data_IF_679097975072
#
_entry.id   IF_679097975072
#
_cell.length_a   1.000
_cell.length_b   1.000
_cell.length_c   1.000
_cell.angle_alpha   90.00
_cell.angle_beta   90.00
_cell.angle_gamma   90.00
#
_symmetry.space_group_name_H-M   'P 1'
#
loop_
_entity.id
_entity.type
_entity.pdbx_description
1 polymer ?
#
# COMPACT_ATOMS: atom_id res chain seq x y z
N UNK A 1 0.32 23.11 -22.71
CA UNK A 1 -0.38 22.59 -23.11
C UNK A 1 -1.47 21.09 -22.11
N UNK A 2 -2.78 21.70 -21.48
CA UNK A 2 -2.83 20.93 -20.90
C UNK A 2 -3.24 19.18 -21.09
N UNK A 3 -2.35 18.96 -20.34
CA UNK A 3 -2.21 17.43 -19.92
C UNK A 3 -3.85 16.96 -19.78
N UNK A 4 -4.14 16.08 -20.81
CA UNK A 4 -5.47 15.32 -20.99
C UNK A 4 -5.34 14.38 -19.95
N UNK A 5 -5.85 14.07 -18.95
CA UNK A 5 -6.23 13.18 -17.96
C UNK A 5 -6.79 11.64 -18.66
N UNK A 6 -6.59 10.61 -18.61
CA UNK A 6 -6.99 9.67 -19.09
C UNK A 6 -8.41 9.61 -19.01
N UNK A 7 -9.30 10.13 -19.63
CA UNK A 7 -11.06 9.68 -19.53
C UNK A 7 -11.36 8.51 -20.25
N UNK A 8 -12.68 8.06 -19.84
CA UNK A 8 -13.18 6.81 -20.62
C UNK A 8 -14.29 7.77 -21.78
N UNK A 9 -13.73 7.44 -23.07
CA UNK A 9 -14.92 7.53 -24.48
C UNK A 9 -16.08 6.93 -24.10
N UNK A 10 -16.88 7.64 -24.80
CA UNK A 10 -18.80 6.45 -24.23
C UNK A 10 -18.63 5.68 -24.94
N UNK A 11 -17.71 5.43 -26.05
CA UNK A 11 -17.65 4.21 -27.00
C UNK A 11 -16.87 3.10 -26.14
N UNK A 12 -15.72 3.05 -25.97
CA UNK A 12 -15.04 2.73 -24.86
C UNK A 12 -15.72 1.99 -23.82
N UNK A 13 -16.33 3.06 -23.26
CA UNK A 13 -17.30 2.37 -21.90
C UNK A 13 -18.55 1.57 -22.43
N UNK A 14 -19.48 1.93 -23.71
CA UNK A 14 -20.15 0.70 -24.36
C UNK A 14 -19.69 -0.45 -24.73
N UNK A 15 -18.62 -0.70 -25.08
CA UNK A 15 -17.99 -1.71 -25.48
C UNK A 15 -17.33 -2.51 -24.28
N UNK A 16 -16.83 -2.17 -23.38
CA UNK A 16 -16.20 -2.59 -22.14
C UNK A 16 -17.57 -3.18 -21.27
N UNK A 17 -18.46 -2.41 -20.56
CA UNK A 17 -19.51 -2.83 -20.25
C UNK A 17 -20.01 -3.84 -20.75
N UNK A 18 -20.26 -3.85 -22.20
CA UNK A 18 -21.42 -5.10 -22.77
C UNK A 18 -20.64 -6.29 -22.46
N UNK A 19 -19.50 -6.53 -22.08
CA UNK A 19 -18.99 -7.86 -21.34
C UNK A 19 -19.36 -8.40 -20.09
N UNK A 20 -20.22 -7.42 -19.20
CA UNK A 20 -21.03 -7.45 -18.11
C UNK A 20 -22.36 -7.87 -18.25
N UNK A 21 -22.60 -8.83 -17.23
CA UNK A 21 -24.31 -8.89 -16.91
C UNK A 21 -24.66 -7.94 -15.97
N UNK A 22 -24.86 -6.90 -16.12
CA UNK A 22 -24.89 -5.72 -14.74
C UNK A 22 -26.55 -4.90 -15.21
N UNK A 23 -27.46 -5.70 -16.14
CA UNK A 23 -28.41 -5.10 -16.74
C UNK A 23 -28.07 -3.47 -17.31
N UNK A 24 -29.41 -3.13 -17.31
CA UNK A 24 -29.70 -1.48 -17.78
C UNK A 24 -28.54 -0.96 -17.02
N UNK A 25 -27.78 0.17 -17.85
CA UNK A 25 -27.54 1.11 -17.21
C UNK A 25 -27.95 2.34 -17.00
N UNK A 26 -28.19 2.92 -15.83
CA UNK A 26 -29.20 4.05 -15.64
C UNK A 26 -28.15 5.38 -15.39
N UNK A 27 -27.04 5.25 -15.18
CA UNK A 27 -25.70 6.15 -14.93
C UNK A 27 -24.47 5.72 -14.84
N UNK A 28 -23.46 6.78 -15.09
CA UNK A 28 -22.39 6.41 -15.17
C UNK A 28 -21.44 7.81 -14.91
N UNK A 29 -20.74 8.10 -13.39
CA UNK A 29 -19.91 9.25 -13.43
C UNK A 29 -18.44 8.65 -13.10
N UNK A 30 -17.37 9.80 -13.47
CA UNK A 30 -16.05 9.74 -13.00
C UNK A 30 -16.06 9.93 -11.73
N UNK A 31 -15.05 9.24 -10.99
CA UNK A 31 -14.66 9.51 -9.31
C UNK A 31 -13.86 10.55 -9.67
N UNK A 32 -14.17 11.74 -8.87
CA UNK A 32 -13.48 12.93 -8.84
C UNK A 32 -12.00 12.63 -7.51
N UNK A 33 -11.28 13.40 -7.58
CA UNK A 33 -10.25 12.73 -6.43
C UNK A 33 -9.07 11.42 -7.04
N UNK A 34 -8.97 10.69 -7.55
CA UNK A 34 -8.37 9.40 -8.19
C UNK A 34 -7.54 10.27 -9.22
N UNK A 35 -5.74 9.27 -8.77
CA UNK A 35 -5.29 9.07 -9.94
C UNK A 35 -5.59 9.47 -11.28
N UNK A 36 -5.27 10.23 -12.04
CA UNK A 36 -5.41 10.87 -13.36
C UNK A 36 -4.68 9.70 -14.29
N UNK A 37 -3.95 8.61 -14.04
CA UNK A 37 -3.71 7.33 -14.88
C UNK A 37 -4.21 6.69 -14.84
N UNK A 38 -5.12 6.28 -13.78
CA UNK A 38 -5.53 5.36 -13.52
C UNK A 38 -6.99 5.76 -13.37
N UNK A 39 -7.98 5.80 -14.65
CA UNK A 39 -9.41 6.03 -14.18
C UNK A 39 -10.32 4.93 -13.92
N UNK A 40 -11.18 5.92 -12.79
CA UNK A 40 -12.58 4.66 -12.60
C UNK A 40 -13.68 5.99 -12.59
N UNK A 41 -14.50 5.07 -12.75
CA UNK A 41 -16.18 5.16 -13.23
C UNK A 41 -17.20 4.59 -12.35
N UNK A 42 -17.33 5.55 -11.53
CA UNK A 42 -19.03 5.04 -10.89
C UNK A 42 -20.07 4.28 -11.60
N UNK A 43 -20.72 3.20 -11.78
CA UNK A 43 -21.86 2.84 -12.49
C UNK A 43 -22.95 2.34 -11.60
N UNK A 44 -24.28 2.70 -12.37
CA UNK A 44 -25.50 2.41 -11.78
C UNK A 44 -26.56 2.04 -12.67
N UNK A 45 -26.95 0.71 -12.41
CA UNK A 45 -27.64 -0.03 -13.34
C UNK A 45 -28.55 -0.53 -12.21
N UNK A 46 -30.14 -1.75 -12.99
CA UNK A 46 -30.87 -2.12 -12.49
C UNK A 46 -30.28 -3.13 -11.47
N UNK A 47 -28.96 -3.62 -11.52
CA UNK A 47 -28.84 -4.73 -10.44
C UNK A 47 -27.57 -4.09 -9.77
N UNK A 48 -27.65 -3.18 -9.54
CA UNK A 48 -26.56 -2.50 -8.19
C UNK A 48 -25.79 -0.86 -9.05
N UNK A 49 -24.86 -0.86 -7.46
CA UNK A 49 -23.72 0.15 -8.38
C UNK A 49 -22.32 -0.96 -8.36
N UNK A 50 -21.34 -0.57 -9.30
CA UNK A 50 -20.20 -0.77 -9.48
C UNK A 50 -19.10 0.21 -9.99
N UNK A 51 -17.66 -0.20 -9.69
CA UNK A 51 -16.95 0.90 -10.10
C UNK A 51 -15.92 0.09 -11.46
N UNK A 52 -15.92 0.79 -12.26
CA UNK A 52 -15.23 0.39 -13.22
C UNK A 52 -13.38 1.32 -13.30
N UNK A 53 -12.65 0.02 -13.30
CA UNK A 53 -11.27 0.55 -13.55
C UNK A 53 -9.91 0.13 -14.39
N UNK A 54 -9.88 1.16 -15.17
CA UNK A 54 -8.50 0.88 -16.34
C UNK A 54 -7.59 1.10 -15.87
N UNK A 55 -7.02 -0.44 -15.67
CA UNK A 55 -5.23 0.02 -15.35
C UNK A 55 -4.32 0.64 -16.03
N UNK A 56 -3.74 1.42 -14.98
CA UNK A 56 -2.44 2.48 -16.19
C UNK A 56 -1.37 1.75 -16.67
N UNK A 57 -0.81 1.97 -17.41
CA UNK A 57 0.37 1.01 -17.93
C UNK A 57 1.79 0.83 -17.02
N UNK A 58 1.97 -0.06 -17.20
CA UNK A 58 2.78 -0.48 -16.31
C UNK A 58 2.74 -1.05 -14.51
N UNK A 59 1.23 -0.92 -14.37
CA UNK A 59 0.40 -1.85 -13.72
C UNK A 59 -0.17 -2.80 -14.41
N UNK A 60 -0.33 -3.29 -15.47
CA UNK A 60 -0.70 -3.45 -16.24
C UNK A 60 -0.37 -5.54 -16.69
N UNK A 61 0.63 -5.63 -15.88
CA UNK A 61 1.28 -7.24 -16.07
C UNK A 61 -0.22 -7.98 -15.51
N UNK A 62 -0.26 -8.82 -16.57
CA UNK A 62 -1.45 -10.17 -16.67
C UNK A 62 -1.18 -11.15 -15.68
N UNK A 63 0.03 -11.07 -15.07
CA UNK A 63 0.05 -12.61 -14.64
C UNK A 63 0.11 -11.61 -12.54
N UNK A 64 0.50 -10.71 -12.67
CA UNK A 64 0.33 -10.04 -11.58
C UNK A 64 -1.43 -9.64 -10.77
N UNK A 65 -2.00 -8.86 -12.34
CA UNK A 65 -3.57 -8.78 -12.25
C UNK A 65 -4.14 -10.22 -11.78
N UNK A 66 -4.30 -10.87 -12.61
CA UNK A 66 -4.61 -12.37 -12.08
C UNK A 66 -4.22 -13.22 -10.69
N UNK A 67 -2.98 -12.72 -10.47
CA UNK A 67 -2.48 -13.42 -8.88
C UNK A 67 -3.65 -12.26 -7.47
N UNK A 68 -3.20 -11.01 -7.93
CA UNK A 68 -3.93 -9.96 -7.11
C UNK A 68 -5.82 -10.25 -6.89
N UNK A 69 -6.44 -10.71 -8.14
CA UNK A 69 -7.68 -11.41 -8.82
C UNK A 69 -8.15 -12.63 -7.81
N UNK A 70 -6.94 -13.44 -7.75
CA UNK A 70 -7.31 -15.09 -7.36
C UNK A 70 -7.04 -14.76 -5.65
N UNK A 71 -5.81 -14.00 -5.31
CA UNK A 71 -6.07 -13.57 -3.77
C UNK A 71 -7.30 -12.70 -2.98
N UNK A 72 -7.76 -12.02 -4.05
CA UNK A 72 -9.17 -11.18 -3.33
C UNK A 72 -10.17 -11.74 -3.63
N UNK A 73 -10.84 -12.51 -4.44
CA UNK A 73 -11.52 -13.96 -4.59
C UNK A 73 -11.74 -14.79 -3.99
N UNK A 74 -10.36 -15.13 -3.54
CA UNK A 74 -10.27 -16.12 -2.08
C UNK A 74 -11.07 -15.36 -1.26
N UNK A 75 -10.63 -14.16 0.16
CA UNK A 75 -10.65 -13.74 0.78
C UNK A 75 -12.14 -13.33 0.39
N UNK A 76 -13.05 -12.70 -0.57
CA UNK A 76 -14.34 -12.53 -0.68
C UNK A 76 -14.74 -13.81 -0.32
N UNK A 77 -14.75 -14.86 -1.25
CA UNK A 77 -15.01 -16.15 -0.76
C UNK A 77 -15.20 -16.76 0.84
N UNK A 78 -13.89 -16.21 1.55
CA UNK A 78 -13.83 -16.63 3.63
C UNK A 78 -14.69 -15.34 3.96
N UNK A 79 -15.49 -14.27 3.19
CA UNK A 79 -16.52 -12.98 3.67
C UNK A 79 -15.89 -11.99 4.29
N UNK A 80 -14.40 -12.03 3.82
CA UNK A 80 -13.44 -11.35 4.07
C UNK A 80 -14.04 -9.84 3.52
N UNK A 81 -13.84 -8.69 4.82
CA UNK A 81 -14.38 -7.14 3.79
C UNK A 81 -13.52 -7.16 2.76
N UNK A 82 -13.74 -7.12 1.45
CA UNK A 82 -12.97 -6.62 0.42
C UNK A 82 -14.07 -6.48 -0.82
N UNK A 83 -13.97 -5.61 -1.96
CA UNK A 83 -14.37 -5.28 -3.19
C UNK A 83 -14.72 -6.60 -4.16
N UNK A 84 -15.53 -7.13 -4.40
CA UNK A 84 -16.11 -8.07 -4.90
C UNK A 84 -16.14 -7.63 -6.21
N UNK A 85 -14.77 -8.20 -7.00
CA UNK A 85 -14.90 -8.28 -9.03
C UNK A 85 -16.05 -9.24 -9.10
N UNK A 86 -16.46 -8.33 -10.74
CA UNK A 86 -16.87 -9.09 -11.56
C UNK A 86 -16.83 -10.03 -12.40
N UNK A 87 -16.78 -11.28 -12.66
CA UNK A 87 -16.58 -11.34 -13.83
C UNK A 87 -17.35 -11.13 -15.25
N UNK A 88 -16.53 -11.41 -16.66
CA UNK A 88 -17.41 -11.44 -17.35
C UNK A 88 -18.26 -12.24 -18.37
N UNK A 89 -19.48 -11.98 -18.57
CA UNK A 89 -20.51 -13.07 -18.92
C UNK A 89 -19.84 -14.27 -19.59
N UNK A 90 -18.88 -13.66 -20.92
CA UNK A 90 -18.69 -14.67 -21.96
C UNK A 90 -17.22 -15.62 -21.89
N UNK A 91 -16.62 -15.16 -20.74
CA UNK A 91 -15.20 -16.28 -20.45
C UNK A 91 -15.03 -16.59 -18.90
N UNK A 92 -16.34 -15.93 -17.68
CA UNK A 92 -16.22 -15.94 -16.50
C UNK A 92 -15.04 -15.26 -15.78
N UNK A 93 -14.16 -14.33 -16.34
CA UNK A 93 -13.28 -13.72 -16.17
C UNK A 93 -12.87 -12.91 -15.68
N UNK A 94 -11.94 -12.28 -14.71
CA UNK A 94 -12.31 -11.03 -13.68
C UNK A 94 -11.81 -9.88 -14.37
N UNK A 95 -11.03 -10.44 -15.27
CA UNK A 95 -10.07 -9.56 -15.95
C UNK A 95 -10.52 -9.70 -17.30
N UNK A 96 -10.50 -8.53 -18.20
CA UNK A 96 -11.45 -8.02 -19.34
C UNK A 96 -9.85 -7.35 -19.87
N UNK A 97 -9.25 -7.96 -20.68
CA UNK A 97 -8.20 -7.60 -21.81
C UNK A 97 -9.13 -6.99 -22.89
N UNK A 98 -9.00 -5.91 -23.38
CA UNK A 98 -9.56 -4.89 -24.43
C UNK A 98 -8.54 -3.66 -25.33
N UNK A 99 -8.64 -3.74 -26.21
CA UNK A 99 -7.34 -2.82 -26.87
C UNK A 99 -6.26 -1.72 -26.04
N UNK A 100 -5.17 -3.30 -25.82
CA UNK A 100 -3.94 -3.25 -25.41
C UNK A 100 -4.15 -2.63 -23.85
N UNK A 101 -5.39 -2.58 -23.29
CA UNK A 101 -6.33 -2.13 -21.65
C UNK A 101 -6.33 -3.33 -20.55
N UNK A 102 -6.58 -2.99 -19.81
CA UNK A 102 -6.85 -4.64 -18.85
C UNK A 102 -8.22 -3.00 -17.75
N UNK A 103 -9.02 -3.76 -17.78
CA UNK A 103 -10.28 -3.06 -17.25
C UNK A 103 -10.59 -4.39 -15.55
N UNK A 104 -11.22 -4.09 -14.78
CA UNK A 104 -12.06 -4.30 -13.92
C UNK A 104 -13.26 -4.12 -13.22
N UNK A 105 -14.14 -4.80 -12.99
CA UNK A 105 -15.69 -4.64 -12.66
C UNK A 105 -15.65 -4.68 -10.93
N UNK A 106 -15.73 -3.62 -9.87
CA UNK A 106 -15.92 -4.08 -8.68
C UNK A 106 -17.56 -3.61 -8.40
N UNK A 107 -17.94 -4.89 -7.70
CA UNK A 107 -18.80 -3.88 -6.95
C UNK A 107 -18.89 -2.87 -6.00
N UNK A 108 -19.46 -1.83 -5.85
CA UNK A 108 -19.27 -0.53 -5.11
C UNK A 108 -19.64 -0.85 -3.96
N UNK A 109 -18.60 -0.14 -2.91
CA UNK A 109 -18.95 -0.60 -1.49
C UNK A 109 -18.97 0.94 -0.95
N UNK A 110 -20.33 1.37 -0.31
CA UNK A 110 -20.23 2.31 0.57
C UNK A 110 -19.85 2.65 1.92
N UNK A 111 -18.69 3.05 2.02
CA UNK A 111 -18.00 3.67 3.18
C UNK A 111 -17.84 4.71 3.27
N UNK A 112 -17.16 5.34 4.82
CA UNK A 112 -16.60 6.64 4.93
C UNK A 112 -15.05 6.11 5.19
N UNK A 113 -14.24 7.16 4.72
CA UNK A 113 -12.97 7.56 5.18
C UNK A 113 -12.61 7.28 6.27
N UNK A 114 -11.10 6.50 7.04
CA UNK A 114 -10.51 6.74 7.73
C UNK A 114 -10.90 7.65 8.94
N UNK A 115 -11.21 7.76 9.71
CA UNK A 115 -11.44 9.12 10.71
C UNK A 115 -10.57 9.39 11.57
N UNK A 116 -9.37 8.88 12.09
CA UNK A 116 -8.62 8.87 13.57
C UNK A 116 -8.86 8.36 14.35
N UNK A 117 -9.93 7.54 14.86
CA UNK A 117 -10.82 7.09 15.79
C UNK A 117 -9.54 5.78 16.83
N UNK A 118 -9.86 5.96 17.95
CA UNK A 118 -9.21 4.49 18.54
C UNK A 118 -9.90 3.10 17.54
N UNK A 119 -11.26 3.12 17.89
CA UNK A 119 -12.16 1.84 17.65
C UNK A 119 -11.89 1.47 15.89
N UNK A 120 -11.56 2.56 14.93
CA UNK A 120 -11.17 2.55 13.95
C UNK A 120 -9.82 1.73 13.35
N UNK A 121 -9.01 2.37 14.24
CA UNK A 121 -7.25 2.01 14.39
C UNK A 121 -7.01 0.84 14.66
N UNK A 122 -8.02 0.54 15.92
CA UNK A 122 -7.79 -0.98 16.39
C UNK A 122 -8.40 -2.04 15.35
N UNK A 123 -9.59 -1.78 14.61
CA UNK A 123 -10.22 -2.55 13.85
C UNK A 123 -9.31 -2.80 12.71
N UNK A 124 -8.61 -1.52 12.28
CA UNK A 124 -8.03 -1.67 11.02
C UNK A 124 -6.61 -2.55 11.32
N UNK A 125 -6.41 -2.61 12.62
CA UNK A 125 -5.12 -4.09 12.95
C UNK A 125 -5.41 -5.16 12.74
N UNK A 126 -6.82 -5.22 13.98
CA UNK A 126 -7.48 -6.18 13.81
C UNK A 126 -7.38 -7.11 12.27
N UNK A 127 -8.15 -6.44 11.14
CA UNK A 127 -8.02 -7.17 10.07
C UNK A 127 -7.12 -7.07 9.14
N UNK A 128 -6.03 -6.62 9.77
CA UNK A 128 -4.53 -6.92 9.19
C UNK A 128 -4.15 -8.03 9.00
N UNK A 129 -4.32 -8.54 10.92
CA UNK A 129 -4.19 -10.24 11.17
C UNK A 129 -5.16 -11.27 10.69
N UNK A 130 -6.73 -10.69 10.65
CA UNK A 130 -7.71 -11.61 9.98
C UNK A 130 -6.78 -11.85 8.18
N UNK A 131 -6.58 -10.64 7.65
CA UNK A 131 -6.23 -10.84 6.56
C UNK A 131 -5.16 -11.56 6.07
N UNK A 132 -4.07 -11.34 7.27
CA UNK A 132 -2.66 -12.96 6.87
C UNK A 132 -3.33 -14.16 7.80
N UNK A 133 -4.62 -14.22 8.14
CA UNK A 133 -4.71 -15.46 9.00
C UNK A 133 -5.46 -16.72 8.24
N UNK A 134 -6.56 -15.91 6.72
CA UNK A 134 -6.99 -16.07 5.53
C UNK A 134 -6.44 -16.73 4.47
N UNK A 135 -5.10 -16.34 4.39
CA UNK A 135 -4.18 -16.67 3.60
C UNK A 135 -2.67 -16.92 4.24
N UNK A 136 -3.10 -17.34 5.01
CA UNK A 136 -1.63 -18.05 5.61
C UNK A 136 -1.90 -19.88 5.23
N UNK A 137 -2.52 -20.44 4.19
CA UNK A 137 -2.57 -21.51 3.84
C UNK A 137 -2.96 -21.84 2.19
N UNK A 138 -3.03 -20.09 1.63
CA UNK A 138 -3.45 -19.67 0.01
C UNK A 138 -2.31 -20.37 -0.23
N UNK A 139 -2.86 -21.51 -1.74
CA UNK A 139 -1.90 -22.16 -2.72
C UNK A 139 -1.82 -21.41 -3.53
N UNK A 140 -0.40 -20.60 -4.15
CA UNK A 140 -0.43 -19.84 -5.11
C UNK A 140 1.29 -20.64 -5.95
N UNK A 141 1.06 -20.77 -7.24
CA UNK A 141 2.07 -21.33 -8.47
C UNK A 141 3.52 -20.70 -8.10
N UNK A 142 4.40 -21.27 -7.65
CA UNK A 142 5.72 -21.13 -7.19
C UNK A 142 6.76 -20.43 -8.55
N UNK A 143 5.45 -20.29 -9.48
CA UNK A 143 6.11 -19.36 -11.20
C UNK A 143 5.97 -18.05 -10.75
N UNK A 144 5.50 -17.55 -9.23
CA UNK A 144 5.52 -16.30 -9.33
C UNK A 144 6.73 -15.60 -8.44
N UNK A 145 7.96 -16.33 -8.64
CA UNK A 145 8.93 -15.57 -7.98
C UNK A 145 9.12 -14.54 -7.99
N UNK A 146 8.88 -13.45 -9.08
CA UNK A 146 8.84 -12.14 -9.16
C UNK A 146 7.78 -11.48 -8.25
N UNK A 147 7.53 -12.02 -7.49
CA UNK A 147 6.21 -11.51 -6.51
C UNK A 147 7.03 -11.75 -4.95
N UNK A 148 8.21 -12.36 -5.01
CA UNK A 148 8.96 -12.18 -3.72
C UNK A 148 10.00 -11.06 -3.53
N UNK A 149 9.08 -10.10 -2.88
CA UNK A 149 9.70 -8.42 -2.57
C UNK A 149 9.78 -8.01 -1.78
N UNK A 150 10.51 -7.38 -0.68
CA UNK A 150 10.84 -7.12 -0.08
C UNK A 150 10.85 -5.55 0.34
N UNK A 151 10.92 -4.12 1.24
CA UNK A 151 11.30 -3.35 1.31
C UNK A 151 12.97 -3.66 2.61
N UNK A 152 13.06 -4.60 3.19
CA UNK A 152 13.97 -4.96 4.17
C UNK A 152 15.01 -5.50 3.08
N UNK A 153 16.10 -5.38 3.72
CA UNK A 153 17.81 -5.13 3.06
C UNK A 153 17.83 -5.27 1.78
N UNK A 154 17.25 -4.07 0.76
CA UNK A 154 16.75 -4.08 -0.71
C UNK A 154 18.10 -3.66 -1.06
N UNK A 155 18.35 -4.24 -2.15
CA UNK A 155 19.55 -3.76 -2.57
C UNK A 155 19.22 -2.44 -3.83
N UNK A 156 18.02 -2.55 -4.16
CA UNK A 156 17.32 -1.70 -5.19
C UNK A 156 17.50 -0.20 -4.66
N UNK A 157 16.34 0.03 -2.85
CA UNK A 157 16.72 1.36 -1.81
C UNK A 157 17.61 1.26 -1.97
N UNK A 158 18.89 0.52 -1.43
CA UNK A 158 20.62 1.42 -1.53
C UNK A 158 21.08 1.88 -2.27
N UNK A 159 20.90 1.01 -4.42
CA UNK A 159 21.38 1.95 -5.10
C UNK A 159 20.52 2.70 -5.29
N UNK A 160 18.94 3.38 -4.93
CA UNK A 160 18.49 4.71 -5.07
C UNK A 160 19.31 5.72 -4.22
N UNK A 161 19.21 5.05 -3.02
CA UNK A 161 20.23 6.25 -1.80
C UNK A 161 21.19 6.57 -2.16
N UNK A 162 22.12 5.85 -2.95
CA UNK A 162 23.24 6.20 -3.73
C UNK A 162 23.58 7.18 -4.56
N UNK A 163 22.75 6.75 -5.85
CA UNK A 163 22.01 7.56 -7.01
C UNK A 163 21.86 9.04 -6.44
N UNK A 164 21.08 9.11 -5.05
CA UNK A 164 20.30 10.43 -4.45
C UNK A 164 21.78 11.17 -4.09
N UNK A 165 22.69 10.21 -3.43
CA UNK A 165 23.69 11.15 -2.95
C UNK A 165 24.83 11.15 -3.95
N UNK A 166 24.36 11.01 -5.29
CA UNK A 166 25.58 11.15 -6.09
C UNK A 166 25.56 12.60 -6.76
N UNK A 167 27.16 13.01 -6.98
CA UNK A 167 27.18 14.30 -7.66
C UNK A 167 26.81 14.40 -8.99
N UNK A 168 25.98 15.11 -9.61
CA UNK A 168 25.16 15.17 -10.83
C UNK A 168 26.30 16.64 -11.25
N UNK A 169 27.11 16.84 -11.88
CA UNK A 169 27.89 17.59 -12.57
C UNK A 169 27.11 18.95 -12.34
N UNK A 170 25.70 18.85 -12.85
CA UNK A 170 25.03 19.91 -13.34
C UNK A 170 23.89 20.83 -12.26
N UNK A 171 23.98 20.16 -11.29
CA UNK A 171 23.23 20.86 -9.99
C UNK A 171 23.16 19.69 -8.63
N UNK A 172 24.57 20.60 -8.00
CA UNK A 172 25.20 19.95 -6.59
C UNK A 172 24.18 20.15 -5.37
N UNK A 173 23.27 19.27 -5.28
CA UNK A 173 23.03 19.31 -3.89
C UNK A 173 23.33 18.91 -2.77
N UNK A 174 24.27 19.59 -1.87
CA UNK A 174 25.25 19.41 -1.20
C UNK A 174 24.04 18.64 -0.27
N UNK A 175 22.47 19.48 0.55
CA UNK A 175 21.79 18.95 1.49
C UNK A 175 21.23 17.59 1.04
N UNK A 176 20.94 17.45 -0.36
CA UNK A 176 20.58 16.29 -0.62
C UNK A 176 21.47 15.20 -0.66
N UNK A 177 22.41 15.07 -1.03
CA UNK A 177 23.76 14.34 -0.96
C UNK A 177 23.76 14.07 0.80
N UNK A 178 24.01 15.12 1.73
CA UNK A 178 23.94 14.72 3.27
C UNK A 178 22.85 13.61 3.83
N UNK A 179 21.27 14.14 3.16
CA UNK A 179 19.98 13.28 3.48
C UNK A 179 20.28 11.98 3.32
N UNK A 180 20.80 11.87 2.08
CA UNK A 180 20.79 10.16 1.21
C UNK A 180 21.54 9.34 2.09
N UNK A 181 22.96 9.99 2.66
CA UNK A 181 24.19 9.39 3.44
C UNK A 181 23.83 9.21 4.82
N UNK A 182 22.86 9.76 5.80
CA UNK A 182 22.31 10.09 6.75
C UNK A 182 20.97 8.62 6.29
N UNK A 183 20.40 8.90 5.37
CA UNK A 183 19.38 7.56 4.91
C UNK A 183 19.93 6.39 5.47
N UNK A 184 20.88 6.34 4.01
CA UNK A 184 21.59 4.95 3.68
C UNK A 184 22.38 4.34 5.34
N UNK A 185 22.62 5.63 6.14
CA UNK A 185 23.05 4.20 7.43
C UNK A 185 22.39 3.70 7.90
N UNK A 186 20.94 4.79 8.61
CA UNK A 186 19.66 4.44 9.31
C UNK A 186 19.55 3.33 8.26
N UNK A 187 19.19 3.14 7.28
CA UNK A 187 18.49 1.69 6.38
C UNK A 187 19.71 0.74 6.54
N UNK A 188 21.11 0.66 6.66
CA UNK A 188 21.64 -0.53 7.08
C UNK A 188 21.82 -1.14 8.82
N UNK A 189 21.78 -0.20 9.15
CA UNK A 189 21.31 -0.54 10.80
C UNK A 189 20.25 -1.26 11.14
N UNK A 190 19.58 -0.52 10.55
CA UNK A 190 18.10 -1.53 10.79
C UNK A 190 17.89 -2.61 10.12
N UNK A 191 18.48 -3.07 8.58
CA UNK A 191 18.24 -3.90 8.19
C UNK A 191 19.41 -5.10 8.85
N UNK A 192 20.66 -4.30 9.36
CA UNK A 192 21.27 -5.49 10.37
C UNK A 192 20.76 -6.11 11.70
N UNK A 193 20.00 -4.89 12.13
CA UNK A 193 19.08 -5.26 13.86
C UNK A 193 18.20 -6.39 12.76
N UNK A 194 16.93 -6.46 12.16
CA UNK A 194 16.31 -7.31 11.40
C UNK A 194 16.64 -8.56 10.95
N UNK A 195 18.28 -8.79 10.46
CA UNK A 195 18.77 -9.86 9.76
C UNK A 195 19.15 -10.58 11.19
N UNK A 196 19.56 -10.12 12.38
CA UNK A 196 20.33 -9.84 13.71
C UNK A 196 18.75 -11.05 14.42
N UNK A 197 17.92 -10.49 14.26
CA UNK A 197 16.39 -11.15 15.06
C UNK A 197 16.04 -12.22 13.82
N UNK A 198 16.59 -12.97 13.02
CA UNK A 198 16.31 -13.93 11.94
C UNK A 198 15.53 -13.82 10.69
N UNK A 199 15.26 -12.45 10.56
CA UNK A 199 13.99 -12.22 9.03
C UNK A 199 13.90 -13.56 8.47
N UNK A 200 15.51 -13.95 7.83
CA UNK A 200 15.43 -15.01 6.68
C UNK A 200 14.50 -16.34 6.80
N UNK A 201 14.26 -16.30 7.93
CA UNK A 201 13.91 -17.77 8.67
C UNK A 201 12.38 -17.36 8.94
N UNK A 202 12.19 -16.35 9.06
CA UNK A 202 10.56 -16.47 8.50
C UNK A 202 9.38 -16.65 7.54
N UNK A 203 8.29 -17.39 8.01
CA UNK A 203 7.20 -17.90 6.97
C UNK A 203 7.06 -16.92 6.19
N UNK A 204 7.56 -16.91 4.98
CA UNK A 204 6.60 -16.13 3.59
C UNK A 204 4.86 -16.39 3.51
N UNK A 205 4.30 -15.25 3.04
CA UNK A 205 3.00 -15.79 2.60
C UNK A 205 2.41 -14.53 1.81
N UNK A 206 1.41 -14.51 1.23
CA UNK A 206 0.90 -13.15 0.81
C UNK A 206 0.42 -12.22 1.49
N UNK A 207 0.92 -11.06 1.44
CA UNK A 207 0.62 -10.06 2.26
C UNK A 207 -0.06 -8.61 1.20
N UNK A 208 -0.40 -7.73 1.69
CA UNK A 208 -0.85 -6.50 0.78
C UNK A 208 -0.30 -5.68 0.49
N UNK A 209 1.02 -5.35 1.16
CA UNK A 209 2.05 -4.71 0.51
C UNK A 209 1.89 -3.20 0.82
N UNK A 210 0.37 -2.61 0.62
CA UNK A 210 -0.12 -1.30 1.19
C UNK A 210 -1.21 -0.62 1.88
N UNK A 211 -1.11 -1.52 2.74
CA UNK A 211 -2.10 -1.01 4.17
C UNK A 211 -1.71 -0.35 4.82
N UNK A 212 -3.00 0.69 4.46
CA UNK A 212 -2.71 2.16 4.90
C UNK A 212 -4.06 2.62 4.46
N UNK A 213 -5.27 3.51 5.31
CA UNK A 213 -5.90 4.44 6.09
C UNK A 213 -6.62 4.68 4.12
N UNK A 214 -5.87 4.95 3.24
CA UNK A 214 -6.10 5.39 1.86
C UNK A 214 -6.90 4.11 1.41
N UNK A 215 -6.62 3.19 1.63
CA UNK A 215 -7.02 1.79 0.94
C UNK A 215 -7.81 1.51 1.62
N UNK A 216 -9.01 1.71 2.73
CA UNK A 216 -9.83 1.81 3.38
C UNK A 216 -11.19 2.37 3.22
N UNK A 217 -12.16 1.16 3.55
CA UNK A 217 -13.55 2.00 4.12
C UNK A 217 -14.40 1.74 4.95
N UNK A 218 -14.97 2.45 5.52
CA UNK A 218 -15.20 1.83 7.40
C UNK A 218 -16.66 2.18 7.28
N UNK A 219 -17.46 1.55 8.25
CA UNK A 219 -18.82 1.72 8.42
C UNK A 219 -18.90 1.50 9.79
N UNK A 220 -19.59 2.43 10.80
CA UNK A 220 -19.20 2.60 12.07
C UNK A 220 -18.38 2.25 12.67
N UNK A 221 -17.28 2.97 12.75
CA UNK A 221 -15.54 2.79 12.74
C UNK A 221 -15.16 1.20 12.30
N UNK A 222 -16.08 0.39 12.25
CA UNK A 222 -15.53 -1.05 11.17
C UNK A 222 -14.96 -1.34 10.07
N UNK A 223 -14.11 -1.96 10.03
CA UNK A 223 -14.14 -1.78 7.98
C UNK A 223 -14.64 -2.66 7.41
N UNK A 224 -15.41 -1.51 6.49
CA UNK A 224 -16.53 -2.58 5.41
C UNK A 224 -15.77 -2.85 3.99
N UNK A 225 -14.57 -2.56 3.67
CA UNK A 225 -13.80 -3.04 2.81
C UNK A 225 -12.23 -2.80 2.80
N UNK A 226 -11.63 -3.72 2.32
CA UNK A 226 -10.01 -3.43 2.07
C UNK A 226 -9.71 -2.85 0.54
N UNK A 227 -9.21 -1.96 0.34
CA UNK A 227 -8.75 -1.76 -1.77
C UNK A 227 -7.92 -1.57 -2.10
N UNK A 228 -7.48 -1.95 -3.50
CA UNK A 228 -6.37 -1.52 -4.21
C UNK A 228 -5.29 -2.65 -3.72
N UNK A 229 -5.95 -3.90 -4.23
CA UNK A 229 -4.78 -5.33 -4.66
C UNK A 229 -3.30 -4.89 -5.44
N UNK A 230 -3.44 -3.94 -5.86
CA UNK A 230 -2.24 -3.94 -6.92
C UNK A 230 -0.71 -4.41 -6.27
N UNK A 231 -0.50 -4.18 -4.84
CA UNK A 231 0.74 -4.25 -4.04
C UNK A 231 0.87 -5.27 -3.23
N UNK A 232 -0.10 -6.17 -3.85
CA UNK A 232 -0.32 -7.46 -3.53
C UNK A 232 1.27 -8.67 -3.78
N UNK A 233 1.92 -9.11 -2.96
CA UNK A 233 3.43 -9.64 -2.95
C UNK A 233 3.50 -10.82 -1.99
N UNK A 234 4.93 -11.47 -1.95
CA UNK A 234 4.80 -12.95 -1.40
C UNK A 234 6.03 -12.35 -0.32
N UNK A 235 5.78 -12.09 0.96
CA UNK A 235 6.97 -11.65 2.62
C UNK A 235 6.55 -12.02 3.47
N UNK A 236 6.90 -12.07 4.50
CA UNK A 236 6.63 -12.38 6.25
C UNK A 236 5.84 -11.00 6.59
N UNK A 237 4.57 -11.92 7.08
CA UNK A 237 3.56 -10.80 7.45
C UNK A 237 4.06 -9.68 8.08
N UNK A 238 5.36 -9.85 9.12
CA UNK A 238 5.86 -8.55 9.75
C UNK A 238 6.11 -7.69 9.19
N UNK A 239 5.71 -7.51 7.78
CA UNK A 239 6.14 -6.35 7.00
C UNK A 239 5.25 -5.70 6.79
N UNK A 240 4.07 -6.38 5.98
CA UNK A 240 2.51 -5.59 6.10
C UNK A 240 1.97 -5.04 7.79
N UNK A 241 2.54 -5.79 8.90
CA UNK A 241 2.22 -4.68 10.58
C UNK A 241 3.17 -3.65 10.17
N UNK A 242 4.36 -4.03 10.09
CA UNK A 242 5.23 -2.79 10.15
C UNK A 242 4.84 -1.37 9.32
N UNK A 243 4.24 -1.79 8.24
CA UNK A 243 3.48 -0.93 7.02
C UNK A 243 2.60 -0.80 7.95
N UNK A 244 1.56 -0.83 8.24
CA UNK A 244 0.21 -0.52 8.53
C UNK A 244 0.18 0.07 10.06
N UNK A 245 1.37 -0.19 11.26
CA UNK A 245 2.00 0.78 12.15
C UNK A 245 2.15 2.13 11.67
N UNK A 246 3.32 2.01 10.39
CA UNK A 246 3.90 3.45 10.62
C UNK A 246 2.56 4.34 9.91
N UNK A 247 2.02 3.79 8.55
CA UNK A 247 1.32 4.37 7.89
C UNK A 247 -0.55 5.11 8.77
N UNK A 248 -0.92 4.09 9.64
CA UNK A 248 -1.77 4.36 10.71
C UNK A 248 -1.39 5.56 12.18
N UNK A 249 -0.02 5.62 12.14
CA UNK A 249 0.59 6.41 13.74
C UNK A 249 1.34 7.61 12.68
N UNK A 250 1.83 7.69 11.61
CA UNK A 250 2.39 8.70 10.75
C UNK A 250 1.69 10.33 10.48
N UNK A 251 2.19 10.96 11.09
CA UNK A 251 1.70 12.27 11.19
C UNK A 251 1.97 13.37 10.31
N UNK A 252 0.96 13.77 9.29
CA UNK A 252 1.09 14.49 8.09
C UNK A 252 0.43 15.30 7.65
N UNK A 253 0.72 15.63 5.84
CA UNK A 253 -0.31 16.20 5.17
C UNK A 253 -0.24 17.94 5.41
N UNK A 254 0.21 18.14 5.98
CA UNK A 254 0.75 20.01 5.26
C UNK A 254 1.24 19.75 4.03
N UNK A 255 1.23 20.82 3.61
CA UNK A 255 1.70 21.86 2.29
C UNK A 255 3.21 21.58 2.33
N UNK A 256 3.92 21.84 3.41
CA UNK A 256 5.22 21.66 3.15
C UNK A 256 5.44 20.52 4.13
N UNK A 257 6.46 19.55 3.86
CA UNK A 257 6.86 18.77 4.54
C UNK A 257 8.04 19.19 5.66
N UNK A 258 8.65 20.48 5.73
CA UNK A 258 9.41 20.86 6.80
C UNK A 258 8.33 21.43 8.17
N UNK A 259 7.09 21.22 8.17
CA UNK A 259 6.45 21.58 8.97
C UNK A 259 5.42 20.48 10.11
N UNK A 260 6.03 19.50 9.34
CA UNK A 260 5.23 17.97 9.98
C UNK A 260 6.02 17.95 11.46
N UNK A 261 5.36 17.05 12.07
CA UNK A 261 6.07 17.43 13.25
C UNK A 261 6.98 15.96 13.17
N UNK A 262 8.27 15.41 13.93
CA UNK A 262 9.52 14.87 13.59
C UNK A 262 8.64 13.58 14.63
N UNK A 263 7.30 13.19 15.29
CA UNK A 263 6.79 12.49 16.49
C UNK A 263 5.88 11.77 15.63
N UNK A 264 5.46 10.13 15.99
CA UNK A 264 4.20 10.06 15.42
C UNK A 264 3.42 9.42 16.56
N UNK A 265 2.54 9.36 15.94
CA UNK A 265 0.91 8.82 17.51
C UNK A 265 1.52 7.84 17.77
N UNK A 266 1.66 7.66 19.12
CA UNK A 266 2.02 6.98 19.70
C UNK A 266 0.56 5.78 20.31
N UNK A 267 0.04 6.44 20.72
CA UNK A 267 -1.61 6.04 20.63
C UNK A 267 -2.09 4.99 19.20
N UNK A 268 -1.70 5.42 18.11
CA UNK A 268 -2.47 4.93 17.01
C UNK A 268 -1.69 3.71 16.82
N UNK A 269 -0.41 3.92 17.46
CA UNK A 269 0.97 2.77 16.75
C UNK A 269 0.26 1.86 17.59
N UNK A 270 0.23 1.80 18.92
CA UNK A 270 -0.31 0.97 20.44
C UNK A 270 -1.56 0.31 20.14
N UNK A 271 -2.52 1.08 19.65
CA UNK A 271 -3.86 0.85 19.30
C UNK A 271 -4.21 -0.31 17.80
N UNK A 272 -3.03 -0.06 16.77
CA UNK A 272 -2.93 -1.07 15.89
C UNK A 272 -2.78 -2.25 15.85
N UNK A 273 -1.48 -2.42 16.92
CA UNK A 273 -0.84 -3.01 16.96
C UNK A 273 -1.30 -4.49 18.13
N UNK A 274 -2.51 -3.79 19.49
CA UNK A 274 -2.99 -4.22 19.67
C UNK A 274 -4.36 -5.27 19.01
N UNK A 275 -4.66 -4.42 18.17
CA UNK A 275 -6.09 -5.05 17.14
C UNK A 275 -5.55 -6.81 16.44
N UNK A 276 -4.06 -6.32 16.00
CA UNK A 276 -3.32 -7.48 15.20
C UNK A 276 -3.15 -8.38 16.12
N UNK A 277 -2.59 -7.92 17.19
CA UNK A 277 -1.97 -9.11 18.37
C UNK A 277 -3.28 -9.69 19.00
N UNK A 278 -4.89 -9.03 18.80
CA UNK A 278 -5.91 -9.41 19.25
C UNK A 278 -6.42 -10.90 18.44
N UNK A 279 -5.50 -11.51 17.43
CA UNK A 279 -5.89 -12.57 16.42
C UNK A 279 -3.97 -13.66 16.22
N UNK A 280 -3.38 -12.80 15.72
CA UNK A 280 -2.12 -13.70 15.63
C UNK A 280 -1.17 -12.99 16.46
N UNK A 281 -0.39 -13.73 17.75
CA UNK A 281 0.24 -13.60 18.71
C UNK A 281 1.78 -13.65 17.65
N UNK A 282 2.57 -12.73 18.42
CA UNK A 282 3.89 -12.16 17.98
C UNK A 282 4.97 -12.81 19.17
N UNK A 283 6.17 -13.68 18.40
CA UNK A 283 7.04 -13.87 19.44
C UNK A 283 7.82 -12.09 19.70
N UNK A 284 8.72 -12.80 20.35
CA UNK A 284 9.88 -11.11 20.85
C UNK A 284 10.61 -10.83 19.94
N UNK A 285 11.45 -11.94 18.96
CA UNK A 285 11.90 -11.30 18.08
C UNK A 285 11.09 -10.68 16.58
N UNK A 286 10.11 -11.02 16.42
CA UNK A 286 9.07 -10.08 15.74
C UNK A 286 8.68 -8.89 16.12
N UNK A 287 8.08 -8.74 17.16
CA UNK A 287 7.80 -7.83 17.96
C UNK A 287 9.72 -6.57 17.60
N UNK A 288 10.29 -6.56 18.42
CA UNK A 288 11.33 -6.46 18.71
C UNK A 288 12.19 -5.84 17.20
N UNK A 289 11.37 -6.00 16.06
CA UNK A 289 12.17 -5.78 14.36
C UNK A 289 10.85 -4.41 14.03
N UNK A 290 9.71 -4.00 14.70
CA UNK A 290 8.69 -3.60 14.48
C UNK A 290 9.26 -2.35 14.02
N UNK A 291 9.93 -1.64 14.62
CA UNK A 291 10.92 -0.64 14.53
C UNK A 291 11.26 -0.30 13.48
N UNK A 292 12.13 -1.05 13.09
CA UNK A 292 13.10 -1.25 12.34
C UNK A 292 12.79 -1.65 10.83
N UNK A 293 11.76 -2.52 10.68
CA UNK A 293 10.70 -2.53 9.16
C UNK A 293 10.27 -1.36 9.23
N UNK A 294 9.90 -0.55 9.98
CA UNK A 294 8.87 1.12 9.95
C UNK A 294 9.93 2.12 9.42
N UNK A 295 11.28 2.01 10.09
CA UNK A 295 12.22 2.80 9.55
C UNK A 295 12.18 2.40 7.52
N UNK A 296 12.93 1.15 7.43
CA UNK A 296 13.19 0.71 5.93
C UNK A 296 11.87 0.62 5.58
N UNK A 297 10.75 0.64 5.61
CA UNK A 297 9.51 1.06 4.57
C UNK A 297 9.04 2.32 4.16
N UNK A 298 9.51 3.52 5.51
CA UNK A 298 9.39 4.84 5.42
C UNK A 298 10.73 5.70 4.30
N UNK A 299 11.92 5.01 4.53
CA UNK A 299 12.89 5.50 3.58
C UNK A 299 12.46 4.45 1.81
N UNK A 300 12.12 3.34 2.22
CA UNK A 300 11.84 2.90 0.51
C UNK A 300 10.96 3.67 -0.03
N UNK A 301 9.72 3.64 0.28
CA UNK A 301 8.76 4.03 -0.12
C UNK A 301 8.58 5.92 -0.25
N UNK A 302 9.82 6.52 0.50
CA UNK A 302 9.94 8.13 0.20
C UNK A 302 11.35 7.43 -1.52
N UNK A 303 11.90 6.98 -1.08
CA UNK A 303 13.29 7.30 -1.63
C UNK A 303 12.87 7.03 -3.65
N UNK A 304 11.96 5.33 -3.41
CA UNK A 304 11.86 4.98 -4.68
C UNK A 304 10.82 6.31 -5.89
N UNK A 305 10.14 7.02 -5.41
CA UNK A 305 9.69 7.81 -6.51
C UNK A 305 10.09 9.41 -6.65
N UNK A 306 11.18 9.31 -5.69
CA UNK A 306 11.98 10.62 -5.68
C UNK A 306 12.49 10.46 -6.77
N UNK A 307 13.43 9.22 -7.09
CA UNK A 307 14.18 8.67 -7.98
C UNK A 307 14.08 9.27 -8.93
N UNK A 308 13.12 8.63 -9.36
CA UNK A 308 12.56 8.46 -10.76
C UNK A 308 11.54 10.22 -11.11
N UNK A 309 11.54 10.87 -10.13
CA UNK A 309 10.29 12.00 -10.16
C UNK A 309 11.04 13.06 -10.13
N UNK A 310 12.13 13.66 -8.93
CA UNK A 310 12.46 14.22 -8.57
C UNK A 310 11.86 14.82 -7.21
N UNK A 311 10.14 14.19 -7.03
CA UNK A 311 9.12 14.45 -6.30
C UNK A 311 8.29 13.19 -5.72
N UNK A 312 8.00 13.66 -4.32
CA UNK A 312 7.14 12.53 -3.83
C UNK A 312 5.72 12.97 -3.56
N UNK A 313 4.93 12.85 -4.87
CA UNK A 313 3.29 13.24 -5.57
C UNK A 313 3.99 14.78 -5.69
N UNK A 314 3.28 16.03 -5.35
CA UNK A 314 3.27 17.23 -5.65
C UNK A 314 4.09 17.77 -4.77
N UNK A 315 5.46 17.07 -3.33
CA UNK A 315 6.20 17.96 -2.68
C UNK A 315 7.55 17.43 -3.29
N UNK A 316 8.30 18.87 -2.86
CA UNK A 316 9.72 18.67 -3.32
C UNK A 316 10.02 17.07 -2.78
N UNK A 317 11.04 16.22 -3.13
CA UNK A 317 12.13 15.25 -3.27
C UNK A 317 12.88 16.01 -2.03
N UNK A 318 13.51 16.50 -2.11
CA UNK A 318 14.50 17.13 -0.81
C UNK A 318 13.99 17.63 0.18
N UNK A 319 12.76 18.24 0.15
CA UNK A 319 12.22 18.40 2.06
C UNK A 319 11.32 17.63 2.38
N UNK A 320 10.85 16.24 1.15
CA UNK A 320 10.55 15.08 1.98
C UNK A 320 11.31 13.98 2.26
N UNK A 321 12.61 14.26 1.73
CA UNK A 321 13.32 12.94 2.58
C UNK A 321 14.00 13.80 3.50
N UNK A 322 14.37 15.09 3.86
CA UNK A 322 14.60 15.51 5.18
C UNK A 322 13.44 15.10 6.68
N UNK A 323 12.13 15.37 6.22
CA UNK A 323 11.38 14.94 7.01
C UNK A 323 11.41 13.42 7.24
N UNK A 324 11.66 12.48 6.22
CA UNK A 324 11.98 11.43 6.77
C UNK A 324 13.12 10.99 7.46
N UNK A 325 14.35 11.51 7.29
CA UNK A 325 15.16 11.56 8.33
C UNK A 325 15.25 11.93 9.70
N UNK A 326 14.29 12.99 9.47
CA UNK A 326 13.77 13.23 10.94
C UNK A 326 13.03 12.26 11.83
N UNK A 327 11.72 11.99 11.02
CA UNK A 327 11.36 10.61 11.73
C UNK A 327 11.66 9.44 11.67
N UNK A 328 12.75 9.30 10.99
CA UNK A 328 13.40 8.31 11.03
C UNK A 328 14.29 8.33 12.53
N UNK A 329 15.06 9.17 12.36
CA UNK A 329 15.65 9.88 13.94
C UNK A 329 14.69 9.90 14.95
N UNK A 330 13.86 10.35 14.70
CA UNK A 330 12.82 10.23 16.16
C UNK A 330 12.56 8.89 16.27
N UNK A 331 12.14 8.15 15.91
CA UNK A 331 12.01 6.63 16.22
C UNK A 331 13.28 5.62 16.88
N UNK A 332 14.61 5.65 16.01
CA UNK A 332 15.50 5.96 16.95
C UNK A 332 15.67 5.89 18.18
N UNK A 333 15.63 7.17 18.20
CA UNK A 333 16.18 7.98 19.80
C UNK A 333 14.85 7.26 20.60
N UNK A 334 13.65 6.97 20.23
CA UNK A 334 12.25 7.06 21.61
C UNK A 334 12.24 5.07 21.46
N UNK A 335 13.37 4.75 20.69
CA UNK A 335 12.89 3.26 20.39
C UNK A 335 12.70 2.07 21.71
N UNK A 336 13.76 2.58 22.52
CA UNK A 336 13.69 1.94 24.20
C UNK A 336 12.15 1.93 24.66
N UNK A 337 11.73 3.46 24.47
CA UNK A 337 10.37 3.63 25.04
C UNK A 337 9.34 3.42 24.54
N UNK A 338 9.19 2.82 22.90
CA UNK A 338 8.52 2.68 22.29
C UNK A 338 8.43 1.35 22.56
N UNK A 339 9.37 0.40 22.07
CA UNK A 339 9.36 -1.27 22.50
C UNK A 339 8.44 -1.21 23.97
N UNK A 340 9.11 -0.49 24.73
CA UNK A 340 8.24 -1.30 26.23
C UNK A 340 7.06 -0.82 25.97
N UNK A 341 6.64 0.14 25.46
CA UNK A 341 5.39 0.58 25.10
C UNK A 341 4.05 -0.55 24.17
N UNK A 342 4.79 -1.44 23.55
CA UNK A 342 4.42 -2.27 22.49
C UNK A 342 5.02 -3.68 22.77
N UNK A 343 5.50 -3.70 23.95
CA UNK A 343 5.36 -5.15 24.65
C UNK A 343 4.54 -5.70 25.91
#
# INVERSE_FOLDING_TARGET
>A
MPRGGAHFSTEELVRVLSHYDIGIILQVKPLSGVNMRAPKMAIVSEQGKFLLKRRPKGKDDLYRVAFAHAVQSHLAAESFPVTCLLATRDKNNTVLQLNNHIYELFQFVTGTRYDGSEEATVDAGRQLAEFHRHLADFAYESALGGLKTSFHDSSTVRRHLKTLGSDRPAHPNKKLRATAEALMTLYNESSICVNGLGFDSWQHQVVHGDWHPGNMLFSKHKLAAVLDFDSVKIAPPITDLANGMLQFSIIGGRPNPNDWPDYFDQDKLVQFLNGYRGVINLDENKLNSLLDLMIETMIAEAVLPIVATGFFGHLSGTDFLQMILRKANWLNKHRKELTEGIS
#
